data_IF_222523338850
#
_entry.id   IF_222523338850
#
_cell.length_a   1.000
_cell.length_b   1.000
_cell.length_c   1.000
_cell.angle_alpha   90.00
_cell.angle_beta   90.00
_cell.angle_gamma   90.00
#
_symmetry.space_group_name_H-M   'P 1'
#
loop_
_entity.id
_entity.type
_entity.pdbx_description
1 polymer ?
#
# COMPACT_ATOMS: atom_id res chain seq x y z
N UNK A 1 29.38 23.92 20.58
CA UNK A 1 27.68 23.43 21.38
C UNK A 1 27.16 23.52 19.59
N UNK A 2 27.05 21.96 18.68
CA UNK A 2 26.42 22.33 17.77
C UNK A 2 24.80 22.52 17.54
N UNK A 3 24.18 22.85 17.73
CA UNK A 3 22.28 22.60 17.64
C UNK A 3 22.33 21.68 16.58
N UNK A 4 21.73 20.30 16.07
CA UNK A 4 21.67 19.89 15.42
C UNK A 4 19.96 20.32 15.21
N UNK A 5 19.56 20.72 13.91
CA UNK A 5 18.42 20.83 14.10
C UNK A 5 17.72 19.84 13.69
N UNK A 6 16.23 19.50 14.40
CA UNK A 6 15.68 18.28 13.99
C UNK A 6 15.17 18.06 12.29
N UNK A 7 15.66 17.16 11.53
CA UNK A 7 15.07 16.55 10.36
C UNK A 7 13.92 17.48 10.14
N UNK A 8 13.23 18.59 9.03
CA UNK A 8 12.12 18.80 9.09
C UNK A 8 11.13 17.70 8.76
N UNK A 9 10.16 17.84 9.87
CA UNK A 9 9.12 16.85 10.09
C UNK A 9 7.92 17.25 8.87
N UNK A 10 8.28 17.36 8.20
CA UNK A 10 7.24 17.96 6.74
C UNK A 10 5.92 16.71 6.62
N UNK A 11 5.12 16.89 7.06
CA UNK A 11 3.78 16.02 7.24
C UNK A 11 3.32 16.10 6.11
N UNK A 12 3.40 15.06 5.04
CA UNK A 12 2.81 15.03 3.91
C UNK A 12 1.27 13.93 3.39
N UNK A 13 0.89 14.32 2.71
CA UNK A 13 -0.59 13.39 2.77
C UNK A 13 -0.06 12.19 2.17
N UNK A 14 -1.00 10.86 2.03
CA UNK A 14 -0.47 9.26 1.68
C UNK A 14 -1.69 9.15 1.41
N UNK A 15 -1.85 8.23 0.25
CA UNK A 15 -3.13 7.97 -0.09
C UNK A 15 -3.11 6.50 -0.84
N UNK A 16 -4.12 5.61 0.03
CA UNK A 16 -3.77 3.93 -0.65
C UNK A 16 -5.03 4.33 -2.20
N UNK A 17 -3.98 3.66 -3.19
CA UNK A 17 -5.50 3.38 -4.32
C UNK A 17 -5.45 1.99 -4.51
N UNK A 18 -6.22 1.51 -5.23
CA UNK A 18 -6.45 0.71 -5.77
C UNK A 18 -7.23 0.80 -6.79
N UNK A 19 -6.65 -0.61 -8.21
CA UNK A 19 -6.95 -0.89 -9.52
C UNK A 19 -8.03 -1.41 -9.24
N UNK A 20 -9.32 -1.37 -9.90
CA UNK A 20 -10.50 -2.32 -9.81
C UNK A 20 -9.85 -3.68 -10.43
N UNK A 21 -10.52 -4.63 -10.24
CA UNK A 21 -10.05 -5.87 -11.05
C UNK A 21 -10.39 -5.90 -13.20
N UNK A 22 -11.65 -5.04 -13.29
CA UNK A 22 -12.10 -4.68 -15.04
C UNK A 22 -11.09 -3.87 -15.61
N UNK A 23 -9.95 -3.35 -14.69
CA UNK A 23 -9.44 -2.05 -15.67
C UNK A 23 -7.88 -2.12 -15.43
N UNK A 24 -7.78 -3.45 -14.76
CA UNK A 24 -5.75 -3.69 -14.28
C UNK A 24 -5.01 -3.78 -15.63
N UNK A 25 -5.72 -3.93 -16.51
CA UNK A 25 -4.82 -3.79 -18.09
C UNK A 25 -4.48 -2.27 -18.06
N UNK A 26 -5.05 -1.68 -17.70
CA UNK A 26 -4.73 0.00 -18.13
C UNK A 26 -3.64 0.61 -16.71
N UNK A 27 -2.83 -0.24 -16.08
CA UNK A 27 -1.86 0.00 -15.00
C UNK A 27 -1.20 0.89 -15.19
N UNK A 28 -0.44 0.54 -16.29
CA UNK A 28 0.57 1.71 -16.66
C UNK A 28 0.22 3.08 -16.76
N UNK A 29 -1.12 2.80 -17.87
CA UNK A 29 -1.58 4.50 -18.11
C UNK A 29 -1.83 5.30 -16.72
N UNK A 30 -2.67 4.64 -15.88
CA UNK A 30 -2.93 4.95 -14.39
C UNK A 30 -2.00 5.76 -13.82
N UNK A 31 -0.53 4.66 -13.46
CA UNK A 31 0.46 5.06 -12.65
C UNK A 31 1.16 6.49 -13.45
N UNK A 32 1.16 6.56 -15.21
CA UNK A 32 1.68 7.37 -15.52
C UNK A 32 0.21 8.86 -15.44
N UNK A 33 -0.25 8.74 -15.30
CA UNK A 33 -1.23 9.66 -14.68
C UNK A 33 -0.84 10.45 -13.51
N UNK A 34 -0.70 9.34 -12.35
CA UNK A 34 -0.23 10.05 -11.02
C UNK A 34 1.04 10.72 -10.84
N UNK A 35 2.10 10.10 -12.24
CA UNK A 35 3.46 10.60 -11.71
C UNK A 35 3.51 12.12 -12.77
N UNK A 36 2.53 11.84 -13.64
CA UNK A 36 2.60 13.16 -14.35
C UNK A 36 1.37 14.35 -13.82
N UNK A 37 0.87 14.23 -12.75
CA UNK A 37 0.01 15.23 -11.93
C UNK A 37 0.85 15.22 -10.95
N UNK A 38 1.94 15.24 -10.49
CA UNK A 38 3.13 15.48 -9.65
C UNK A 38 2.90 14.56 -7.92
N UNK A 39 2.41 13.19 -8.05
CA UNK A 39 2.37 12.64 -7.18
C UNK A 39 3.46 11.86 -7.35
N UNK A 40 3.89 10.86 -6.23
CA UNK A 40 4.88 10.02 -6.02
C UNK A 40 4.37 8.57 -5.65
N UNK A 41 4.09 7.60 -6.14
CA UNK A 41 4.07 6.31 -6.03
C UNK A 41 4.88 5.62 -5.12
N UNK A 42 4.64 5.51 -3.71
CA UNK A 42 5.71 5.03 -2.38
C UNK A 42 6.25 3.73 -2.58
N UNK A 43 4.79 2.89 -2.96
CA UNK A 43 4.69 1.56 -2.82
C UNK A 43 3.89 1.31 -3.71
N UNK A 44 4.02 -0.62 -4.02
CA UNK A 44 3.35 -1.15 -5.36
C UNK A 44 2.75 -2.13 -4.96
N UNK A 45 3.67 -2.85 -4.28
CA UNK A 45 3.22 -4.36 -3.57
C UNK A 45 2.56 -4.54 -2.63
N UNK A 46 1.47 -3.46 -2.11
CA UNK A 46 0.21 -4.21 -1.33
C UNK A 46 -0.48 -4.91 -1.70
N UNK A 47 -0.33 -5.15 -3.51
CA UNK A 47 -1.79 -5.96 -3.58
C UNK A 47 -1.31 -7.59 -3.42
N UNK A 48 0.02 -7.52 -3.26
CA UNK A 48 0.80 -9.40 -2.61
C UNK A 48 0.88 -9.70 -1.24
N UNK A 49 0.95 -8.20 -0.52
CA UNK A 49 0.84 -8.36 1.06
C UNK A 49 -0.37 -8.87 1.18
N UNK A 50 -1.54 -7.99 0.72
CA UNK A 50 -3.02 -8.02 0.64
C UNK A 50 -3.40 -9.61 0.19
N UNK A 51 -3.38 -10.05 -0.79
CA UNK A 51 -3.60 -11.64 -0.75
C UNK A 51 -3.27 -12.33 -0.14
N UNK A 52 -1.81 -12.15 0.69
CA UNK A 52 -1.20 -13.48 1.75
C UNK A 52 -2.09 -12.86 3.23
N UNK A 53 -2.02 -12.29 3.45
CA UNK A 53 -2.30 -11.12 4.96
C UNK A 53 -3.41 -10.40 5.07
N UNK A 54 -4.69 -10.60 4.31
CA UNK A 54 -5.52 -9.63 4.34
C UNK A 54 -6.32 -9.90 5.81
N UNK A 55 -6.34 -8.42 6.16
CA UNK A 55 -7.20 -8.41 7.78
C UNK A 55 -8.50 -9.01 7.53
N UNK A 56 -9.46 -8.62 6.59
CA UNK A 56 -10.61 -9.05 6.89
C UNK A 56 -11.21 -10.42 6.34
N UNK A 57 -10.13 -11.11 5.94
CA UNK A 57 -10.21 -12.43 6.13
C UNK A 57 -9.64 -13.54 7.56
N UNK A 58 -10.06 -13.58 8.38
CA UNK A 58 -9.55 -14.23 9.20
C UNK A 58 -9.08 -15.12 8.80
N UNK A 59 -8.26 -16.23 9.47
CA UNK A 59 -7.56 -17.45 9.17
C UNK A 59 -8.23 -18.43 10.16
N UNK A 60 -9.01 -18.80 10.47
CA UNK A 60 -9.78 -20.13 11.44
C UNK A 60 -8.60 -20.95 11.77
N UNK A 61 -8.20 -20.77 12.95
CA UNK A 61 -7.32 -21.81 13.63
C UNK A 61 -7.88 -23.17 13.66
N UNK A 62 -7.91 -23.98 12.66
CA UNK A 62 -8.58 -25.27 12.99
C UNK A 62 -7.77 -25.99 14.35
N UNK A 63 -8.10 -25.91 15.28
CA UNK A 63 -7.34 -26.95 16.36
C UNK A 63 -7.77 -28.54 15.75
N UNK A 64 -7.05 -29.08 15.63
CA UNK A 64 -7.50 -30.15 15.69
C UNK A 64 -8.02 -31.16 17.00
N UNK A 65 -9.27 -31.01 16.77
CA UNK A 65 -9.95 -31.94 18.35
C UNK A 65 -9.49 -33.03 18.29
N UNK A 66 -8.48 -33.12 19.65
CA UNK A 66 -8.19 -34.89 19.41
C UNK A 66 -9.47 -35.41 20.11
N UNK A 67 -9.44 -36.16 19.37
CA UNK A 67 -9.94 -37.43 19.92
C UNK A 67 -9.83 -38.25 21.52
#
# INVERSE_FOLDING_TARGET
MELSMPPPQIYVEKTLAIIKPDIVDKEEEIQDIILRSGFTIVQIWLADWLLKNNPNKPKLCHHPVAE
#
